data_IF_977128741381
#
_entry.id   IF_977128741381
#
_cell.length_a   1.000
_cell.length_b   1.000
_cell.length_c   1.000
_cell.angle_alpha   90.00
_cell.angle_beta   90.00
_cell.angle_gamma   90.00
#
_symmetry.space_group_name_H-M   'P 1'
#
loop_
_entity.id
_entity.type
_entity.pdbx_description
1 polymer ?
#
# COMPACT_ATOMS: atom_id res chain seq x y z
N UNK A 1 -64.28 13.69 30.83
CA UNK A 1 -63.61 12.88 30.20
C UNK A 1 -62.87 13.28 29.01
N UNK A 2 -63.37 14.49 28.12
CA UNK A 2 -63.24 14.86 26.45
C UNK A 2 -61.89 15.84 27.26
N UNK A 3 -61.80 16.50 28.13
CA UNK A 3 -60.90 17.33 28.53
C UNK A 3 -59.58 16.90 28.69
N UNK A 4 -59.53 15.93 29.43
CA UNK A 4 -58.70 14.97 30.02
C UNK A 4 -57.36 14.82 28.52
N UNK A 5 -58.08 14.46 27.39
CA UNK A 5 -57.59 13.94 26.08
C UNK A 5 -57.07 14.76 25.80
N UNK A 6 -57.87 16.13 25.79
CA UNK A 6 -56.88 17.27 24.76
C UNK A 6 -55.44 17.78 25.48
N UNK A 7 -55.64 17.35 26.52
CA UNK A 7 -54.21 17.94 27.23
C UNK A 7 -53.31 17.43 27.26
N UNK A 8 -53.59 15.90 27.20
CA UNK A 8 -52.29 14.35 26.66
C UNK A 8 -52.24 14.69 25.57
N UNK A 9 -52.90 15.24 24.41
CA UNK A 9 -52.49 15.53 23.20
C UNK A 9 -51.71 16.55 22.87
N UNK A 10 -51.82 17.55 23.71
CA UNK A 10 -50.67 18.92 23.64
C UNK A 10 -49.49 18.69 24.49
N UNK A 11 -49.59 17.32 25.35
CA UNK A 11 -48.17 17.28 26.13
C UNK A 11 -47.49 16.34 25.14
N UNK A 12 -48.09 15.27 24.23
CA UNK A 12 -47.73 14.21 23.22
C UNK A 12 -46.85 15.54 22.34
N UNK A 13 -47.49 16.67 21.93
CA UNK A 13 -46.87 17.73 20.79
C UNK A 13 -45.95 17.81 21.20
N UNK A 14 -45.62 18.60 22.37
CA UNK A 14 -44.73 19.24 23.17
C UNK A 14 -43.27 18.51 23.08
N UNK A 15 -43.40 17.42 23.61
CA UNK A 15 -42.64 16.46 23.53
C UNK A 15 -41.65 15.83 21.64
N UNK A 16 -42.37 15.92 20.86
CA UNK A 16 -42.18 15.94 19.49
C UNK A 16 -41.36 17.27 19.39
N UNK A 17 -41.50 18.11 19.54
CA UNK A 17 -40.67 19.65 19.15
C UNK A 17 -39.21 19.56 19.56
N UNK A 18 -38.84 18.90 20.56
CA UNK A 18 -37.28 19.00 21.23
C UNK A 18 -36.79 17.84 20.26
N UNK A 19 -37.18 16.99 19.54
CA UNK A 19 -36.16 16.00 18.93
C UNK A 19 -35.59 16.18 17.40
N UNK A 20 -35.84 17.31 17.37
CA UNK A 20 -35.64 17.85 15.60
C UNK A 20 -34.65 18.71 15.72
N UNK A 21 -33.68 19.09 16.65
CA UNK A 21 -32.66 20.02 16.88
C UNK A 21 -30.98 20.11 17.35
N UNK A 22 -30.40 19.00 16.62
CA UNK A 22 -29.40 18.57 16.82
C UNK A 22 -28.17 17.92 16.00
N UNK A 23 -29.21 17.97 14.83
CA UNK A 23 -28.58 16.87 13.40
C UNK A 23 -27.81 17.93 12.32
N UNK A 24 -27.89 19.50 12.76
CA UNK A 24 -27.09 20.69 11.75
C UNK A 24 -25.87 20.99 12.39
N UNK A 25 -25.62 20.76 13.75
CA UNK A 25 -24.05 21.21 14.41
C UNK A 25 -23.08 20.12 14.17
N UNK A 26 -22.95 18.76 13.28
CA UNK A 26 -21.56 18.02 13.48
C UNK A 26 -21.24 18.06 11.98
N UNK A 27 -22.18 18.66 10.82
CA UNK A 27 -21.42 18.49 9.33
C UNK A 27 -19.97 20.02 9.55
N UNK A 28 -20.08 20.15 10.53
CA UNK A 28 -19.33 21.67 10.39
C UNK A 28 -18.06 21.17 11.53
N UNK A 29 -18.05 19.88 11.80
CA UNK A 29 -16.94 19.65 12.73
C UNK A 29 -16.11 18.63 12.21
N UNK A 30 -16.86 18.22 10.96
CA UNK A 30 -15.44 17.28 10.14
C UNK A 30 -14.25 17.82 9.09
N UNK A 31 -14.36 18.84 9.19
CA UNK A 31 -13.46 19.76 8.77
C UNK A 31 -11.93 20.28 9.50
N UNK A 32 -11.45 19.23 10.27
CA UNK A 32 -10.09 19.34 10.69
C UNK A 32 -10.04 18.19 11.61
N UNK A 33 -10.04 17.03 11.37
CA UNK A 33 -9.24 15.80 11.41
C UNK A 33 -8.03 16.55 10.78
N UNK A 34 -6.77 17.05 10.96
CA UNK A 34 -5.54 16.69 11.46
C UNK A 34 -5.37 15.69 11.80
N UNK A 35 -5.34 14.55 10.68
CA UNK A 35 -4.92 13.65 11.70
C UNK A 35 -3.29 13.93 12.14
N UNK A 36 -3.34 13.55 13.37
CA UNK A 36 -1.48 13.57 13.79
C UNK A 36 -1.03 12.70 13.31
N UNK A 37 -0.14 13.37 12.54
CA UNK A 37 0.98 12.29 11.82
C UNK A 37 2.09 11.96 12.77
N UNK A 38 1.69 11.42 14.09
CA UNK A 38 2.15 10.61 14.92
C UNK A 38 1.44 9.16 14.77
N UNK A 39 0.74 8.71 13.92
CA UNK A 39 0.72 7.43 13.65
C UNK A 39 2.32 6.90 13.45
N UNK A 40 2.64 6.36 14.79
CA UNK A 40 3.92 5.74 14.58
C UNK A 40 3.96 4.97 13.87
N UNK A 41 4.53 5.18 12.94
CA UNK A 41 4.95 4.34 11.74
C UNK A 41 5.59 3.45 12.53
N UNK A 42 5.31 2.13 12.11
CA UNK A 42 5.84 0.93 12.50
C UNK A 42 7.34 1.11 12.27
N UNK A 43 8.49 0.62 13.28
CA UNK A 43 9.71 1.23 12.48
C UNK A 43 9.94 -0.26 12.10
N UNK A 44 9.25 -1.02 11.70
CA UNK A 44 9.66 -2.54 10.52
C UNK A 44 10.28 -1.62 9.58
N UNK A 45 11.03 -1.44 9.09
CA UNK A 45 11.48 -1.39 7.95
C UNK A 45 10.72 -2.36 6.65
N UNK A 46 9.54 -1.95 6.16
CA UNK A 46 8.58 -1.93 5.41
C UNK A 46 10.03 -2.63 4.26
N UNK A 47 9.88 -4.29 4.16
CA UNK A 47 11.15 -4.68 3.24
C UNK A 47 10.16 -4.26 1.99
N UNK A 48 11.05 -4.04 1.24
CA UNK A 48 10.47 -3.03 -0.28
C UNK A 48 10.99 -3.67 -1.70
N UNK A 49 10.19 -4.42 -2.32
CA UNK A 49 10.85 -4.26 -3.91
C UNK A 49 10.31 -3.68 -4.55
N UNK A 50 11.41 -2.48 -5.31
CA UNK A 50 10.72 -1.52 -6.54
C UNK A 50 11.78 -1.92 -7.80
N UNK A 51 11.05 -1.68 -8.92
CA UNK A 51 11.30 -2.11 -10.42
C UNK A 51 10.68 -1.18 -11.11
N UNK A 52 11.82 -0.39 -12.02
CA UNK A 52 11.48 0.48 -12.91
C UNK A 52 12.73 0.54 -13.75
N UNK A 53 12.32 1.32 -15.25
CA UNK A 53 10.70 1.80 -15.49
C UNK A 53 10.33 0.49 -15.91
N UNK A 54 8.70 0.43 -16.42
CA UNK A 54 7.74 -0.77 -16.28
C UNK A 54 6.75 -0.11 -17.11
N UNK A 55 6.59 0.05 -19.17
CA UNK A 55 8.01 -0.83 -19.42
C UNK A 55 8.84 -0.01 -19.36
N UNK A 56 9.79 -0.80 -19.72
CA UNK A 56 11.58 -0.96 -19.85
C UNK A 56 11.43 -1.28 -21.40
N UNK A 57 13.03 -0.28 -21.83
CA UNK A 57 13.41 -0.60 -23.39
C UNK A 57 15.10 -1.29 -23.09
N UNK A 58 14.73 -2.12 -21.71
CA UNK A 58 15.67 -3.62 -21.56
C UNK A 58 16.72 -2.89 -20.13
N UNK A 59 17.02 -1.53 -20.33
CA UNK A 59 17.23 -1.19 -18.82
C UNK A 59 16.76 -0.92 -17.95
N UNK A 60 16.56 -1.91 -16.51
CA UNK A 60 16.04 -2.10 -15.47
C UNK A 60 16.74 -1.14 -14.14
N UNK A 61 16.40 -0.77 -13.41
CA UNK A 61 16.78 -0.36 -11.99
C UNK A 61 15.56 -1.50 -10.95
N UNK A 62 16.78 -1.69 -10.05
CA UNK A 62 15.93 -2.74 -8.84
C UNK A 62 16.38 -2.05 -7.42
N UNK A 63 15.49 -1.71 -6.64
CA UNK A 63 15.41 -1.41 -5.54
C UNK A 63 15.00 -1.73 -4.60
N UNK A 64 15.73 -2.72 -3.51
CA UNK A 64 16.02 -3.13 -2.35
C UNK A 64 15.86 -2.28 -0.63
N UNK A 65 14.48 -2.53 -0.07
CA UNK A 65 14.66 -1.75 1.34
C UNK A 65 13.92 -2.78 2.13
N UNK A 66 14.72 -2.71 3.59
CA UNK A 66 14.30 -3.85 4.70
C UNK A 66 15.36 -4.87 4.44
N UNK A 67 16.13 -5.21 4.02
CA UNK A 67 16.93 -6.53 3.83
C UNK A 67 18.24 -6.43 4.42
N UNK A 68 18.70 -5.52 5.15
CA UNK A 68 20.09 -5.57 5.89
C UNK A 68 20.42 -6.62 6.63
N UNK A 69 21.58 -6.93 6.57
CA UNK A 69 22.15 -8.21 6.67
C UNK A 69 21.26 -9.30 6.20
N UNK A 70 20.78 -9.68 5.74
CA UNK A 70 19.75 -10.43 5.20
C UNK A 70 20.22 -11.36 3.56
N UNK A 71 20.71 -12.73 3.95
CA UNK A 71 20.59 -13.10 2.98
C UNK A 71 19.38 -13.29 2.10
N UNK A 72 19.84 -12.98 0.55
CA UNK A 72 18.23 -12.24 -0.37
C UNK A 72 18.94 -12.75 -1.55
N UNK A 73 17.94 -13.57 -2.17
CA UNK A 73 18.30 -13.79 -3.74
C UNK A 73 17.33 -13.30 -4.76
N UNK A 74 18.14 -12.23 -5.61
CA UNK A 74 17.03 -11.88 -6.91
C UNK A 74 16.98 -12.63 -8.21
N UNK A 75 16.12 -13.11 -8.87
CA UNK A 75 16.12 -13.65 -10.01
C UNK A 75 15.36 -12.97 -10.62
N UNK A 76 15.60 -12.69 -12.16
CA UNK A 76 14.59 -12.56 -13.39
C UNK A 76 14.51 -13.29 -14.13
N UNK A 77 13.42 -13.71 -14.41
CA UNK A 77 12.98 -15.21 -15.07
C UNK A 77 12.32 -14.55 -17.03
N UNK A 78 12.21 -15.42 -17.70
CA UNK A 78 10.97 -15.19 -18.15
C UNK A 78 9.71 -15.49 -18.39
N UNK A 79 8.64 -15.90 -19.32
CA UNK A 79 7.42 -16.31 -19.25
C UNK A 79 7.31 -18.06 -19.27
N UNK A 80 8.40 -18.60 -19.61
CA UNK A 80 7.96 -20.12 -19.52
C UNK A 80 9.55 -20.48 -18.06
N UNK A 81 9.66 -19.18 -17.13
CA UNK A 81 10.58 -20.03 -16.26
C UNK A 81 12.17 -19.64 -16.28
N UNK A 82 12.72 -19.43 -17.27
CA UNK A 82 13.86 -19.12 -17.76
C UNK A 82 14.74 -18.14 -16.90
N UNK A 83 15.82 -18.58 -16.09
CA UNK A 83 16.35 -17.42 -15.24
C UNK A 83 17.24 -16.67 -16.19
N UNK A 84 17.18 -15.58 -16.26
CA UNK A 84 18.12 -14.50 -17.23
C UNK A 84 19.24 -13.61 -16.53
N UNK A 85 18.67 -13.43 -15.07
CA UNK A 85 19.55 -13.11 -14.37
C UNK A 85 18.90 -13.53 -12.86
N UNK A 86 20.33 -13.63 -12.05
CA UNK A 86 20.42 -14.08 -11.07
C UNK A 86 21.65 -13.63 -9.89
N UNK A 87 21.49 -13.12 -8.39
CA UNK A 87 22.43 -12.27 -7.26
C UNK A 87 21.59 -12.84 -6.41
N UNK A 88 22.88 -13.07 -5.48
CA UNK A 88 22.94 -13.50 -3.83
C UNK A 88 23.45 -12.40 -3.25
N UNK A 89 22.67 -11.53 -2.08
CA UNK A 89 23.18 -10.41 -2.04
C UNK A 89 23.00 -11.11 -0.31
N UNK A 90 24.21 -10.82 0.70
CA UNK A 90 24.74 -11.49 1.17
C UNK A 90 25.20 -10.42 2.72
N UNK A 91 25.12 -9.51 2.06
CA UNK A 91 25.20 -8.24 3.03
C UNK A 91 24.71 -6.82 2.29
N UNK A 92 23.68 -6.58 2.22
CA UNK A 92 22.92 -5.84 1.52
C UNK A 92 22.20 -4.43 2.57
N UNK A 93 23.40 -3.58 1.92
CA UNK A 93 22.48 -2.27 3.10
C UNK A 93 21.31 -1.90 2.93
N UNK A 94 20.57 -1.14 3.89
CA UNK A 94 19.15 -0.81 4.03
C UNK A 94 18.33 -0.50 3.00
N UNK A 95 19.57 0.16 1.74
CA UNK A 95 18.80 0.32 0.50
C UNK A 95 19.64 0.00 -0.39
N UNK A 96 19.24 -1.01 -1.24
CA UNK A 96 20.76 -2.09 -2.48
C UNK A 96 19.74 -1.13 -3.70
N UNK A 97 20.58 -0.93 -4.55
CA UNK A 97 20.01 -0.58 -5.80
C UNK A 97 21.36 -0.68 -6.97
N UNK A 98 20.43 -1.65 -7.68
CA UNK A 98 20.88 -2.09 -8.89
C UNK A 98 20.48 -1.97 -10.20
N UNK A 99 21.66 -1.70 -11.01
CA UNK A 99 21.06 -1.46 -12.67
C UNK A 99 21.04 -2.86 -13.59
N UNK A 100 20.24 -3.33 -14.07
CA UNK A 100 20.34 -4.59 -14.79
C UNK A 100 20.00 -4.45 -16.39
N UNK A 101 21.18 -4.98 -17.01
CA UNK A 101 21.07 -4.99 -18.55
C UNK A 101 20.63 -6.15 -19.35
N UNK A 102 19.69 -5.65 -19.99
CA UNK A 102 18.42 -7.02 -20.54
C UNK A 102 18.19 -6.72 -21.74
N UNK A 103 19.07 -5.73 -22.52
CA UNK A 103 18.87 -5.36 -23.76
C UNK A 103 19.30 -6.51 -24.84
N UNK A 104 19.87 -7.15 -24.37
CA UNK A 104 20.41 -8.94 -25.37
C UNK A 104 19.15 -9.83 -25.12
N UNK A 105 18.10 -9.83 -24.32
CA UNK A 105 17.15 -10.59 -24.23
C UNK A 105 16.12 -10.03 -24.97
N UNK A 106 15.13 -11.08 -25.59
CA UNK A 106 13.95 -10.36 -25.87
C UNK A 106 13.18 -9.71 -25.24
N UNK A 107 12.31 -9.23 -26.51
CA UNK A 107 11.68 -8.10 -25.94
C UNK A 107 10.14 -9.28 -25.73
N UNK A 108 9.66 -8.69 -24.28
CA UNK A 108 8.49 -9.44 -23.68
C UNK A 108 7.85 -9.40 -22.33
N UNK A 109 7.16 -10.14 -21.63
CA UNK A 109 6.90 -10.46 -19.95
C UNK A 109 8.18 -10.97 -19.15
N UNK A 110 8.51 -10.34 -18.36
CA UNK A 110 9.19 -11.10 -17.37
C UNK A 110 8.81 -10.60 -16.03
N UNK A 111 9.63 -11.86 -15.36
CA UNK A 111 9.38 -11.83 -13.32
C UNK A 111 10.66 -11.77 -12.94
N UNK A 112 10.40 -10.65 -12.03
CA UNK A 112 11.55 -10.05 -11.06
C UNK A 112 10.92 -11.31 -9.93
N UNK A 113 11.92 -11.57 -9.27
CA UNK A 113 11.40 -12.37 -8.18
C UNK A 113 12.63 -11.92 -7.24
N UNK A 114 11.84 -11.40 -5.94
CA UNK A 114 13.04 -11.43 -4.71
C UNK A 114 12.46 -12.10 -3.66
N UNK A 115 13.64 -13.40 -2.98
CA UNK A 115 13.21 -14.17 -2.05
C UNK A 115 14.25 -13.85 -0.85
N UNK A 116 13.80 -13.95 0.53
CA UNK A 116 14.81 -13.62 1.40
C UNK A 116 13.97 -14.83 2.66
N UNK A 117 14.82 -15.43 3.50
CA UNK A 117 14.05 -16.17 4.87
C UNK A 117 12.38 -16.39 5.28
N UNK A 118 12.15 -15.12 4.88
CA UNK A 118 10.80 -14.83 5.54
C UNK A 118 10.06 -13.86 4.65
N UNK A 119 10.72 -13.85 3.46
CA UNK A 119 10.17 -13.02 2.74
C UNK A 119 9.90 -12.88 0.98
N UNK A 120 9.10 -13.59 0.15
CA UNK A 120 9.31 -13.58 -1.16
C UNK A 120 7.92 -12.83 -1.91
N UNK A 121 8.51 -12.26 -3.08
CA UNK A 121 7.53 -10.80 -3.54
C UNK A 121 8.50 -11.29 -5.34
N UNK A 122 6.94 -11.06 -6.09
CA UNK A 122 7.12 -10.96 -7.90
C UNK A 122 6.84 -9.86 -8.00
N UNK A 123 7.58 -9.29 -9.19
CA UNK A 123 7.08 -8.11 -9.50
C UNK A 123 7.56 -8.42 -11.46
N UNK A 124 5.85 -7.98 -11.91
CA UNK A 124 6.41 -8.25 -13.47
C UNK A 124 6.80 -6.95 -14.11
N UNK A 125 7.48 -7.27 -15.34
CA UNK A 125 8.24 -5.91 -16.09
C UNK A 125 7.91 -6.29 -17.58
N UNK A 126 7.85 -5.65 -18.48
CA UNK A 126 7.81 -5.32 -19.82
C UNK A 126 8.98 -4.99 -20.64
N UNK A 127 9.49 -5.77 -21.13
CA UNK A 127 10.64 -5.60 -22.12
C UNK A 127 10.15 -4.72 -23.55
N UNK A 128 10.48 -4.13 -24.57
CA UNK A 128 9.92 -3.30 -25.22
C UNK A 128 11.32 -3.56 -26.55
#
# INVERSE_FOLDING_TARGET
>A
MKKAILIFCCVLLYAYSWAQGDDLADAAKAKSQVVPVNARIPDREAKQLVVYPNPSTGIVHITLAGFRGKRTELRIMNVIGNVVYREILTEADDRYTKIIDLTKNASGLYYVKLEADDFSEIRKIIIN
#
